data_IF_931133772562
#
_entry.id   IF_931133772562
#
_cell.length_a   1.000
_cell.length_b   1.000
_cell.length_c   1.000
_cell.angle_alpha   90.00
_cell.angle_beta   90.00
_cell.angle_gamma   90.00
#
_symmetry.space_group_name_H-M   'P 1'
#
loop_
_entity.id
_entity.type
_entity.pdbx_description
1 polymer ?
#
# COMPACT_ATOMS: atom_id res chain seq x y z
N UNK A 1 21.41 -61.49 -27.16
CA UNK A 1 22.79 -61.47 -28.03
C UNK A 1 22.95 -59.87 -28.73
N UNK A 2 24.00 -59.62 -28.43
CA UNK A 2 24.58 -57.95 -28.96
C UNK A 2 23.90 -56.71 -28.37
N UNK A 3 24.55 -55.50 -28.08
CA UNK A 3 26.59 -55.58 -27.67
C UNK A 3 26.64 -53.81 -27.14
N UNK A 4 26.98 -53.34 -26.15
CA UNK A 4 27.31 -52.14 -25.27
C UNK A 4 27.88 -51.67 -27.01
N UNK A 5 27.25 -50.11 -26.67
CA UNK A 5 28.67 -49.04 -27.01
C UNK A 5 28.48 -47.80 -26.34
N UNK A 6 29.10 -47.34 -24.93
CA UNK A 6 29.06 -46.09 -24.95
C UNK A 6 30.04 -45.71 -25.64
N UNK A 7 29.47 -44.06 -26.18
CA UNK A 7 30.58 -43.34 -26.35
C UNK A 7 30.40 -42.08 -25.31
N UNK A 8 31.28 -41.58 -24.47
CA UNK A 8 31.27 -40.45 -23.71
C UNK A 8 31.79 -39.26 -24.47
N UNK A 9 31.07 -37.85 -24.67
CA UNK A 9 31.91 -36.71 -25.34
C UNK A 9 31.63 -35.86 -24.57
N UNK A 10 33.05 -35.73 -23.88
CA UNK A 10 33.91 -34.27 -22.91
C UNK A 10 33.80 -33.27 -23.96
N UNK A 11 33.40 -32.06 -23.86
CA UNK A 11 33.81 -30.91 -24.11
C UNK A 11 34.27 -30.27 -23.30
N UNK A 12 35.43 -30.00 -23.29
CA UNK A 12 36.40 -28.70 -22.04
C UNK A 12 35.66 -27.50 -22.06
N UNK A 13 34.89 -26.97 -21.08
CA UNK A 13 34.79 -25.79 -20.41
C UNK A 13 36.27 -24.60 -20.32
N UNK A 14 36.43 -24.11 -20.82
CA UNK A 14 37.55 -23.01 -20.38
C UNK A 14 36.93 -21.95 -19.28
N UNK A 15 37.37 -22.05 -17.89
CA UNK A 15 37.05 -21.21 -17.19
C UNK A 15 38.22 -20.09 -17.00
N UNK A 16 37.84 -19.25 -17.72
CA UNK A 16 38.91 -17.59 -17.65
C UNK A 16 38.53 -17.39 -15.65
N UNK A 17 39.67 -17.46 -15.37
CA UNK A 17 39.33 -16.88 -13.76
C UNK A 17 40.03 -15.47 -14.02
N UNK A 18 38.63 -14.48 -13.72
CA UNK A 18 39.15 -13.28 -13.76
C UNK A 18 39.83 -13.46 -11.60
N UNK A 19 41.01 -12.57 -11.76
CA UNK A 19 41.90 -12.06 -10.94
C UNK A 19 40.86 -10.99 -9.84
N UNK A 20 40.66 -10.95 -9.17
CA UNK A 20 40.04 -9.79 -8.35
C UNK A 20 41.36 -8.55 -8.47
N UNK A 21 41.45 -7.13 -8.02
CA UNK A 21 41.97 -6.77 -7.77
C UNK A 21 42.52 -6.33 -6.29
N UNK A 22 43.53 -6.49 -5.99
CA UNK A 22 43.82 -6.20 -4.91
C UNK A 22 43.27 -4.62 -4.13
N UNK A 23 42.95 -5.10 -2.65
CA UNK A 23 42.60 -3.98 -1.62
C UNK A 23 44.07 -3.57 -1.35
N UNK A 24 44.32 -2.29 -1.10
CA UNK A 24 45.08 -1.64 -0.59
C UNK A 24 45.03 -1.32 0.90
N UNK A 25 45.46 -1.56 2.02
CA UNK A 25 45.32 -1.39 3.35
C UNK A 25 45.06 0.26 3.55
N UNK A 26 43.78 0.31 4.25
CA UNK A 26 43.70 1.73 4.15
C UNK A 26 44.70 2.23 5.63
N UNK A 27 45.13 3.72 4.92
CA UNK A 27 46.01 4.63 5.87
C UNK A 27 45.17 5.18 6.92
N UNK A 28 45.45 4.79 8.08
CA UNK A 28 45.05 5.30 9.26
C UNK A 28 45.31 6.78 9.64
N UNK A 29 44.13 7.71 9.50
CA UNK A 29 44.50 9.11 9.63
C UNK A 29 43.61 9.06 10.52
N UNK A 30 44.80 9.79 11.73
CA UNK A 30 44.39 10.12 13.04
C UNK A 30 43.68 11.64 12.92
N UNK A 31 42.59 11.86 13.27
CA UNK A 31 41.95 13.30 13.33
C UNK A 31 40.98 13.10 14.95
N UNK A 32 41.81 13.73 15.52
CA UNK A 32 41.53 14.23 16.95
C UNK A 32 40.28 15.85 16.36
N UNK A 33 39.40 15.34 16.89
CA UNK A 33 38.54 16.51 17.15
C UNK A 33 37.69 16.15 18.15
N UNK A 34 37.95 16.95 19.16
CA UNK A 34 37.10 16.95 20.67
C UNK A 34 35.96 17.65 20.24
N UNK A 35 34.81 16.93 21.05
CA UNK A 35 33.75 17.57 21.75
C UNK A 35 33.38 19.51 21.59
N UNK A 36 32.59 19.46 20.86
CA UNK A 36 31.37 20.72 21.47
C UNK A 36 29.80 20.13 21.36
N UNK A 37 29.68 20.10 22.66
CA UNK A 37 27.90 19.89 23.03
C UNK A 37 28.16 21.76 23.26
N UNK A 38 26.59 22.15 22.66
CA UNK A 38 25.95 23.16 22.88
C UNK A 38 25.46 23.55 24.20
N UNK A 39 26.18 24.97 25.08
CA UNK A 39 26.01 24.95 26.20
C UNK A 39 24.46 24.94 26.88
N UNK A 40 24.01 24.42 28.00
CA UNK A 40 22.94 24.40 28.68
C UNK A 40 22.24 25.79 29.01
N UNK A 41 21.12 26.10 28.68
CA UNK A 41 20.68 27.35 28.95
C UNK A 41 20.45 27.62 30.91
N UNK A 42 20.80 28.39 31.68
CA UNK A 42 20.91 29.03 32.84
C UNK A 42 19.15 28.59 33.53
N UNK A 43 19.00 28.09 34.88
CA UNK A 43 17.64 27.83 35.76
C UNK A 43 17.16 28.77 35.84
N UNK A 44 15.87 28.93 35.12
CA UNK A 44 14.85 30.34 35.54
C UNK A 44 14.10 30.84 34.89
N UNK A 45 13.56 30.02 33.36
CA UNK A 45 12.35 30.79 32.99
C UNK A 45 11.89 29.56 32.59
N UNK A 46 10.85 28.82 33.24
CA UNK A 46 9.97 27.99 32.30
C UNK A 46 9.08 28.79 31.30
N UNK A 47 8.84 28.59 30.14
CA UNK A 47 7.96 29.04 29.37
C UNK A 47 6.35 28.20 30.01
N UNK A 48 5.37 29.35 30.81
CA UNK A 48 4.02 28.71 30.75
C UNK A 48 3.65 28.10 29.20
N UNK A 49 3.51 26.66 29.31
CA UNK A 49 2.79 26.12 28.36
C UNK A 49 1.42 25.68 29.07
N UNK A 50 0.42 26.49 28.24
CA UNK A 50 -0.86 25.99 28.86
C UNK A 50 -1.40 25.08 28.15
N UNK A 51 -2.04 24.24 29.18
CA UNK A 51 -2.59 22.66 28.70
C UNK A 51 -3.89 22.96 28.30
N UNK A 52 -4.19 23.08 26.81
CA UNK A 52 -5.71 22.48 25.88
C UNK A 52 -6.15 21.45 27.31
N UNK A 53 -7.25 21.60 27.57
CA UNK A 53 -7.99 20.90 28.48
C UNK A 53 -8.21 19.34 27.37
N UNK A 54 -8.54 18.19 28.31
CA UNK A 54 -8.80 17.10 27.55
C UNK A 54 -10.12 17.37 26.89
N UNK A 55 -9.98 17.57 26.35
CA UNK A 55 -11.81 17.22 25.23
C UNK A 55 -11.07 15.55 24.22
N UNK A 56 -12.14 14.60 23.94
CA UNK A 56 -11.92 13.74 22.73
C UNK A 56 -11.36 13.93 22.00
N UNK A 57 -10.23 12.99 21.93
CA UNK A 57 -9.33 13.20 20.77
C UNK A 57 -9.88 12.06 19.72
N UNK A 58 -10.49 12.85 18.61
CA UNK A 58 -10.70 12.49 17.46
C UNK A 58 -9.44 13.02 16.80
N UNK A 59 -8.58 12.46 16.06
CA UNK A 59 -7.25 12.65 15.86
C UNK A 59 -7.75 13.17 14.08
N UNK A 60 -8.56 14.29 13.97
CA UNK A 60 -8.97 15.18 12.66
C UNK A 60 -7.79 15.16 11.61
N UNK A 61 -7.28 14.02 11.17
CA UNK A 61 -5.77 14.33 9.67
C UNK A 61 -6.08 15.57 9.31
N UNK A 62 -4.98 16.22 9.72
CA UNK A 62 -4.72 17.67 9.15
C UNK A 62 -4.33 17.56 7.57
N UNK A 63 -5.23 18.02 6.92
CA UNK A 63 -4.93 18.08 4.60
C UNK A 63 -3.29 18.70 5.34
N UNK A 64 -2.87 17.95 3.83
CA UNK A 64 -1.61 17.74 3.38
C UNK A 64 -1.78 18.54 1.92
N UNK A 65 -1.99 19.62 2.12
CA UNK A 65 -2.25 20.36 0.26
C UNK A 65 -1.15 20.32 -0.73
N UNK A 66 -0.39 19.60 -0.10
CA UNK A 66 1.18 19.95 -1.12
C UNK A 66 1.36 18.12 -1.14
N UNK A 67 1.19 17.29 -0.68
CA UNK A 67 1.11 15.55 -0.97
C UNK A 67 0.38 15.23 -2.04
N UNK A 68 0.52 14.38 -2.72
CA UNK A 68 -0.43 13.24 -3.31
C UNK A 68 -0.59 12.02 -2.51
N UNK A 69 -1.76 10.90 -3.44
CA UNK A 69 -2.40 10.03 -3.11
C UNK A 69 -1.36 9.34 -3.07
N UNK A 70 -0.70 9.00 -4.19
CA UNK A 70 1.02 7.98 -4.35
C UNK A 70 2.12 8.69 -3.74
N UNK A 71 2.17 9.67 -2.94
CA UNK A 71 3.11 10.08 -2.34
C UNK A 71 3.09 8.90 -0.50
N UNK A 72 1.49 9.70 -0.51
CA UNK A 72 1.80 9.35 0.95
C UNK A 72 0.92 7.81 1.38
N UNK A 73 0.56 6.98 0.58
CA UNK A 73 0.03 5.63 0.46
C UNK A 73 1.27 4.81 0.68
N UNK A 74 2.24 5.35 0.19
CA UNK A 74 3.61 4.18 0.14
C UNK A 74 4.36 4.28 1.93
N UNK A 75 3.49 5.77 2.21
CA UNK A 75 4.37 5.65 3.88
C UNK A 75 3.58 4.77 4.99
N UNK A 76 2.43 4.13 4.78
CA UNK A 76 1.44 3.62 5.40
C UNK A 76 1.80 2.48 5.19
N UNK A 77 2.41 1.65 6.63
CA UNK A 77 3.11 0.68 6.92
C UNK A 77 2.22 -0.48 6.90
N UNK A 78 1.15 0.02 6.97
CA UNK A 78 -0.77 -1.10 7.06
C UNK A 78 -1.19 -1.43 5.77
N UNK A 79 -1.00 -1.07 4.60
CA UNK A 79 -1.67 -0.62 3.49
C UNK A 79 -0.25 -0.97 2.05
N UNK A 80 0.99 -1.48 2.54
CA UNK A 80 1.84 -1.41 1.11
C UNK A 80 1.44 -2.39 0.44
N UNK A 81 0.79 -3.60 0.97
CA UNK A 81 0.17 -4.52 0.17
C UNK A 81 -0.89 -4.37 -1.02
N UNK A 82 -1.67 -3.52 -0.18
CA UNK A 82 -3.11 -2.88 -1.63
C UNK A 82 -1.73 -1.88 -2.19
N UNK A 83 -0.76 -0.60 -1.78
CA UNK A 83 -0.19 0.06 -2.69
C UNK A 83 0.08 -0.54 -3.86
N UNK A 84 1.11 -1.86 -3.59
CA UNK A 84 1.83 -1.96 -4.62
C UNK A 84 0.71 -2.86 -5.57
N UNK A 85 -0.06 -3.59 -5.44
CA UNK A 85 -1.29 -3.81 -6.44
C UNK A 85 -1.88 -2.39 -6.91
N UNK A 86 -1.92 -1.12 -6.92
CA UNK A 86 -2.58 -0.22 -6.86
C UNK A 86 -1.59 0.72 -8.00
N UNK A 87 -0.28 0.24 -7.87
CA UNK A 87 0.77 1.04 -8.95
C UNK A 87 0.34 -0.11 -10.44
N UNK A 88 0.48 -1.66 -10.40
CA UNK A 88 0.68 -2.02 -11.33
C UNK A 88 0.11 -1.93 -12.63
N UNK A 89 -1.30 -0.55 -12.87
CA UNK A 89 -1.68 -0.58 -14.00
C UNK A 89 -2.05 0.73 -13.69
N UNK A 90 -2.16 1.32 -15.07
CA UNK A 90 -2.41 3.54 -15.62
C UNK A 90 -3.74 3.36 -14.63
N UNK A 91 -4.66 2.27 -14.93
CA UNK A 91 -6.35 2.53 -14.12
C UNK A 91 -6.29 3.03 -12.95
N UNK A 92 -5.42 2.35 -12.33
CA UNK A 92 -5.34 2.51 -10.89
C UNK A 92 -4.04 3.26 -10.41
N UNK A 93 -3.42 3.75 -11.20
CA UNK A 93 -2.27 4.62 -10.26
C UNK A 93 -2.25 5.70 -10.37
N UNK A 94 -2.95 6.22 -11.95
CA UNK A 94 -3.23 7.48 -12.22
C UNK A 94 -4.11 8.52 -11.61
N UNK A 95 -5.26 8.04 -11.02
CA UNK A 95 -6.02 8.42 -10.09
C UNK A 95 -5.52 9.15 -8.88
N UNK A 96 -4.22 8.58 -8.73
CA UNK A 96 -3.51 8.52 -7.21
C UNK A 96 -2.27 9.65 -7.26
N UNK A 97 -2.05 10.11 -8.44
CA UNK A 97 -1.01 10.82 -9.20
C UNK A 97 -1.48 11.69 -9.95
N UNK A 98 -2.65 12.06 -10.01
CA UNK A 98 -2.88 13.25 -10.72
C UNK A 98 -3.52 14.27 -9.35
N UNK A 99 -3.00 15.24 -9.72
CA UNK A 99 -3.63 16.60 -8.65
C UNK A 99 -5.07 17.25 -8.62
N UNK A 100 -5.43 16.68 -9.69
CA UNK A 100 -6.85 17.36 -10.30
C UNK A 100 -7.71 16.05 -10.14
N UNK A 101 -7.78 14.79 -10.17
CA UNK A 101 -8.70 13.77 -10.02
C UNK A 101 -8.64 13.41 -8.57
N UNK A 102 -10.06 13.77 -7.38
CA UNK A 102 -10.09 13.63 -6.40
C UNK A 102 -10.51 12.52 -6.27
N UNK A 103 -9.73 11.63 -5.60
CA UNK A 103 -10.26 9.90 -5.07
C UNK A 103 -10.18 9.94 -3.26
N UNK A 104 -11.13 9.07 -3.13
CA UNK A 104 -11.47 8.08 -1.62
C UNK A 104 -10.74 7.02 -1.89
N UNK A 105 -9.50 6.58 -1.06
CA UNK A 105 -9.25 5.45 -1.44
C UNK A 105 -9.81 4.36 -0.03
N UNK A 106 -10.31 3.38 -0.05
CA UNK A 106 -10.82 2.57 0.78
C UNK A 106 -9.49 1.67 1.00
N UNK A 107 -8.73 1.97 1.37
CA UNK A 107 -7.45 0.62 1.75
C UNK A 107 -7.76 -0.77 2.88
N UNK A 108 -7.98 -1.64 2.44
CA UNK A 108 -7.78 -2.77 3.29
C UNK A 108 -6.53 -3.18 3.83
N UNK A 109 -5.96 -3.23 5.34
CA UNK A 109 -5.17 -3.63 5.70
C UNK A 109 -3.76 -4.79 4.75
N UNK A 110 -2.76 -4.66 5.31
CA UNK A 110 -2.28 -6.02 4.83
C UNK A 110 -2.72 -7.49 5.62
N UNK A 111 -3.86 -7.16 6.74
CA UNK A 111 -3.71 -8.41 7.38
C UNK A 111 -5.21 -8.54 6.81
N UNK A 112 -5.97 -7.74 6.46
CA UNK A 112 -7.24 -7.57 5.59
C UNK A 112 -7.18 -8.68 4.68
N UNK A 113 -5.65 -8.44 3.83
CA UNK A 113 -5.65 -8.89 2.24
C UNK A 113 -4.96 -10.32 2.23
N UNK A 114 -4.08 -10.53 3.98
CA UNK A 114 -3.52 -11.41 4.15
C UNK A 114 -4.95 -12.73 4.45
N UNK A 115 -5.81 -12.22 4.89
CA UNK A 115 -7.17 -13.15 5.42
C UNK A 115 -8.43 -13.23 4.75
N UNK A 116 -8.09 -12.59 3.12
CA UNK A 116 -9.07 -12.96 1.95
C UNK A 116 -9.34 -14.44 2.07
N UNK A 117 -10.89 -14.37 1.86
CA UNK A 117 -11.13 -16.43 1.77
C UNK A 117 -10.28 -16.34 0.62
N UNK A 118 -10.02 -15.86 -0.52
CA UNK A 118 -9.52 -15.43 -1.87
C UNK A 118 -8.20 -14.72 -2.17
N UNK A 119 -7.56 -14.98 -3.21
CA UNK A 119 -6.42 -13.88 -3.37
C UNK A 119 -6.93 -13.12 -4.48
N UNK A 120 -6.11 -11.97 -4.49
CA UNK A 120 -6.74 -10.63 -5.67
C UNK A 120 -6.93 -11.05 -6.97
N UNK A 121 -6.07 -11.98 -7.65
CA UNK A 121 -5.63 -12.44 -8.71
C UNK A 121 -6.15 -13.30 -9.05
N UNK A 122 -7.14 -13.91 -7.94
CA UNK A 122 -8.24 -15.28 -8.42
C UNK A 122 -9.34 -14.88 -8.38
N UNK A 123 -9.98 -15.51 -9.38
CA UNK A 123 -11.53 -15.17 -9.64
C UNK A 123 -12.39 -16.71 -9.74
N UNK A 124 -13.57 -17.10 -8.88
CA UNK A 124 -14.34 -17.85 -9.22
C UNK A 124 -14.74 -18.31 -10.69
N UNK A 125 -15.03 -17.67 -11.69
CA UNK A 125 -15.38 -17.98 -12.44
C UNK A 125 -14.58 -18.16 -13.74
N UNK A 126 -13.58 -17.87 -13.47
CA UNK A 126 -11.93 -18.18 -14.38
C UNK A 126 -12.31 -20.00 -13.86
N UNK A 127 -12.57 -20.37 -12.53
CA UNK A 127 -12.11 -21.64 -11.89
C UNK A 127 -13.38 -22.31 -13.28
N UNK A 128 -14.49 -21.93 -12.84
CA UNK A 128 -15.81 -22.28 -13.30
C UNK A 128 -15.38 -22.98 -15.33
N UNK A 129 -14.94 -22.12 -15.77
CA UNK A 129 -14.52 -21.91 -16.95
C UNK A 129 -13.15 -22.43 -17.09
N UNK A 130 -12.29 -22.67 -16.60
CA UNK A 130 -11.06 -23.24 -17.20
C UNK A 130 -10.39 -24.22 -16.47
N UNK A 131 -11.11 -24.28 -15.14
CA UNK A 131 -10.70 -25.43 -14.34
C UNK A 131 -9.29 -24.99 -13.69
N UNK A 132 -9.11 -25.93 -12.73
CA UNK A 132 -7.66 -26.10 -11.71
C UNK A 132 -6.50 -25.14 -12.45
N UNK A 133 -6.32 -25.00 -13.82
CA UNK A 133 -5.26 -24.70 -14.07
C UNK A 133 -5.46 -23.14 -15.42
N UNK A 134 -6.89 -22.67 -14.61
CA UNK A 134 -7.39 -21.33 -15.51
C UNK A 134 -6.15 -20.07 -15.10
N UNK A 135 -5.05 -20.03 -14.65
CA UNK A 135 -3.78 -18.91 -13.98
C UNK A 135 -2.90 -19.43 -14.85
N UNK A 136 -2.76 -20.44 -15.24
CA UNK A 136 -1.20 -21.43 -16.05
C UNK A 136 -1.50 -20.59 -17.24
N UNK A 137 0.38 -20.38 -17.87
CA UNK A 137 0.66 -19.83 -18.92
C UNK A 137 0.78 -18.47 -19.07
N UNK A 138 0.47 -18.16 -20.20
CA UNK A 138 0.21 -16.45 -20.68
C UNK A 138 -0.53 -15.65 -20.12
N UNK A 139 -2.11 -16.51 -20.94
CA UNK A 139 -3.30 -16.48 -20.82
C UNK A 139 -3.84 -16.01 -19.11
N UNK A 140 -2.50 -16.85 -18.25
CA UNK A 140 -3.81 -16.67 -17.00
C UNK A 140 -2.46 -15.55 -16.15
N UNK A 141 -1.64 -15.82 -16.63
CA UNK A 141 -0.91 -14.17 -15.88
C UNK A 141 -1.86 -12.83 -16.46
N UNK A 142 -2.34 -12.78 -17.75
CA UNK A 142 -3.55 -11.60 -18.18
C UNK A 142 -4.72 -11.68 -17.24
N UNK A 143 -5.19 -13.24 -17.00
CA UNK A 143 -6.23 -12.50 -16.36
C UNK A 143 -6.04 -12.76 -14.86
N UNK A 144 -4.92 -13.08 -14.56
CA UNK A 144 -4.54 -12.33 -13.03
C UNK A 144 -4.34 -10.79 -12.01
N UNK A 145 -4.04 -10.57 -13.67
CA UNK A 145 -3.57 -8.70 -13.64
C UNK A 145 -4.68 -8.20 -13.65
N UNK A 146 -5.81 -8.61 -14.46
CA UNK A 146 -6.68 -8.39 -14.61
C UNK A 146 -8.15 -8.66 -13.16
N UNK A 147 -7.73 -9.50 -12.98
CA UNK A 147 -8.39 -9.75 -11.47
C UNK A 147 -7.77 -8.90 -10.24
N UNK A 148 -6.51 -8.26 -10.56
CA UNK A 148 -5.49 -7.44 -9.44
C UNK A 148 -6.27 -6.24 -10.04
N UNK A 149 -6.23 -5.68 -10.63
CA UNK A 149 -6.86 -4.12 -11.52
C UNK A 149 -8.65 -3.78 -11.07
N UNK A 150 -9.27 -4.90 -11.17
CA UNK A 150 -10.92 -5.05 -10.65
C UNK A 150 -11.09 -5.27 -9.03
N UNK A 151 -9.76 -5.37 -8.41
CA UNK A 151 -9.70 -5.54 -6.91
C UNK A 151 -9.21 -4.04 -6.31
N UNK A 152 -8.12 -3.52 -6.96
CA UNK A 152 -7.96 -2.65 -6.98
C UNK A 152 -9.40 -1.39 -7.09
N UNK A 153 -9.70 -1.22 -8.39
CA UNK A 153 -10.68 -1.02 -8.84
C UNK A 153 -12.21 -0.49 -7.87
N UNK A 154 -12.62 -1.25 -7.01
CA UNK A 154 -13.60 -2.23 -6.02
C UNK A 154 -13.14 -0.96 -4.63
N UNK A 155 -11.77 -0.59 -5.11
CA UNK A 155 -11.60 0.30 -3.02
C UNK A 155 -11.32 1.75 -3.97
N UNK A 156 -11.32 2.11 -4.88
CA UNK A 156 -11.32 3.46 -5.48
C UNK A 156 -12.69 4.39 -5.61
N UNK A 157 -13.22 5.36 -5.00
CA UNK A 157 -14.23 6.15 -5.16
C UNK A 157 -13.79 7.64 -5.58
N UNK A 158 -14.01 7.98 -7.18
CA UNK A 158 -13.23 8.68 -8.30
C UNK A 158 -14.12 9.83 -8.44
N UNK A 159 -13.95 11.25 -8.71
CA UNK A 159 -14.74 11.98 -8.82
C UNK A 159 -15.77 12.88 -7.46
N UNK A 160 -15.36 12.03 -6.30
CA UNK A 160 -15.67 12.72 -5.01
C UNK A 160 -14.87 14.06 -4.36
N UNK A 161 -15.54 14.53 -3.48
CA UNK A 161 -15.01 16.10 -2.75
C UNK A 161 -14.19 14.78 -1.48
N UNK A 162 -13.01 15.42 -1.20
CA UNK A 162 -12.48 15.06 -0.22
C UNK A 162 -12.57 16.19 1.59
N UNK A 163 -13.10 16.04 2.59
CA UNK A 163 -13.42 14.53 3.06
C UNK A 163 -14.58 13.99 2.19
N UNK A 164 -14.69 12.20 2.09
CA UNK A 164 -16.70 11.98 1.54
C UNK A 164 -17.01 11.82 3.09
N UNK A 165 -18.23 12.57 2.84
CA UNK A 165 -19.61 12.83 3.82
C UNK A 165 -20.74 11.74 4.04
N UNK A 166 -21.11 11.30 5.13
CA UNK A 166 -21.86 10.47 5.26
C UNK A 166 -23.36 10.54 5.05
N UNK A 167 -23.35 8.88 4.35
CA UNK A 167 -24.73 8.34 3.56
C UNK A 167 -24.46 8.72 1.99
N UNK A 168 -23.44 9.54 1.88
CA UNK A 168 -23.49 10.26 0.38
C UNK A 168 -22.93 8.69 -0.34
N UNK A 169 -24.00 8.16 -1.41
CA UNK A 169 -23.68 7.69 -2.31
C UNK A 169 -22.51 7.89 -3.30
N UNK A 170 -21.87 6.83 -3.33
CA UNK A 170 -20.97 7.10 -4.58
C UNK A 170 -20.37 5.92 -5.06
N UNK A 171 -20.43 5.95 -6.73
CA UNK A 171 -19.61 4.66 -7.09
C UNK A 171 -18.15 4.52 -7.36
N UNK A 172 -17.81 3.10 -6.64
CA UNK A 172 -16.19 2.61 -7.12
C UNK A 172 -16.40 2.41 -8.45
N UNK A 173 -14.78 3.12 -8.87
CA UNK A 173 -14.30 2.56 -10.28
C UNK A 173 -14.34 1.42 -11.07
N UNK A 174 -14.61 0.19 -10.15
CA UNK A 174 -15.33 -0.82 -10.85
C UNK A 174 -16.88 -0.67 -10.91
N UNK A 175 -17.44 0.62 -10.69
CA UNK A 175 -19.36 0.75 -10.61
C UNK A 175 -19.91 0.22 -9.48
N UNK A 176 -19.61 -0.13 -8.52
CA UNK A 176 -20.25 -0.56 -7.84
C UNK A 176 -20.70 0.54 -6.73
N UNK A 177 -21.85 0.47 -5.95
CA UNK A 177 -22.56 1.75 -5.24
C UNK A 177 -22.18 1.24 -3.54
N UNK A 178 -21.42 2.18 -3.04
CA UNK A 178 -21.07 2.46 -1.91
C UNK A 178 -21.27 3.86 -1.24
N UNK A 179 -21.21 3.43 0.45
CA UNK A 179 -21.35 4.71 1.19
C UNK A 179 -20.96 4.29 2.47
N UNK A 180 -20.84 5.26 3.60
CA UNK A 180 -20.68 5.15 4.82
C UNK A 180 -21.52 5.61 5.90
N UNK A 181 -21.56 4.68 6.56
CA UNK A 181 -22.33 5.55 7.99
C UNK A 181 -21.62 4.93 9.30
N UNK A 182 -22.23 5.68 10.04
CA UNK A 182 -21.62 5.78 11.73
C UNK A 182 -22.07 4.63 12.01
N UNK A 183 -21.96 3.62 12.48
CA UNK A 183 -22.04 2.30 12.94
C UNK A 183 -22.87 1.84 13.89
N UNK A 184 -24.11 1.22 14.21
CA UNK A 184 -24.87 1.38 15.56
C UNK A 184 -24.63 -0.25 15.74
N UNK A 185 -23.61 -0.49 15.36
CA UNK A 185 -23.47 -1.88 15.96
C UNK A 185 -22.53 -2.28 17.25
N UNK A 186 -23.70 -3.48 18.22
CA UNK A 186 -23.29 -3.85 19.63
C UNK A 186 -22.09 -2.93 20.38
N UNK A 187 -22.54 -1.88 20.59
CA UNK A 187 -21.90 -1.20 21.67
C UNK A 187 -20.92 -0.29 21.23
N UNK A 188 -20.57 -0.24 19.71
CA UNK A 188 -19.46 0.62 19.79
C UNK A 188 -19.99 1.79 18.58
N UNK A 189 -20.80 2.94 19.77
CA UNK A 189 -21.11 4.01 18.98
C UNK A 189 -20.42 4.89 18.41
N UNK A 190 -20.32 5.63 16.98
CA UNK A 190 -19.53 5.96 16.69
C UNK A 190 -18.27 5.86 15.56
N UNK A 191 -18.41 4.77 15.34
CA UNK A 191 -17.32 3.63 14.36
C UNK A 191 -17.61 4.19 12.96
N UNK A 192 -16.61 4.92 11.80
CA UNK A 192 -17.18 4.25 10.46
C UNK A 192 -17.66 3.29 9.42
N UNK A 193 -18.53 3.02 8.59
CA UNK A 193 -19.24 1.64 8.50
C UNK A 193 -19.02 2.14 7.10
N UNK A 194 -18.19 1.17 6.08
CA UNK A 194 -18.79 1.13 4.43
C UNK A 194 -19.64 0.26 4.18
N UNK A 195 -20.90 0.25 3.82
CA UNK A 195 -21.95 0.01 3.30
C UNK A 195 -21.80 -0.57 1.75
N UNK A 196 -22.55 -1.40 1.29
CA UNK A 196 -23.34 -2.22 1.90
C UNK A 196 -23.03 -3.91 2.58
N UNK A 197 -21.67 -3.95 2.75
CA UNK A 197 -21.10 -4.65 3.36
C UNK A 197 -20.71 -4.75 5.12
N UNK A 198 -20.69 -3.51 5.38
CA UNK A 198 -20.43 -3.68 6.76
C UNK A 198 -19.52 -3.64 6.79
N UNK A 199 -18.49 -2.92 5.97
CA UNK A 199 -16.96 -2.92 6.46
C UNK A 199 -16.68 -1.85 7.22
N UNK A 200 -16.01 -2.27 8.25
CA UNK A 200 -15.33 -1.19 9.48
C UNK A 200 -14.38 -0.18 8.51
N UNK A 201 -14.25 0.77 9.16
CA UNK A 201 -13.43 1.69 8.99
C UNK A 201 -12.12 1.98 10.12
N UNK A 202 -10.97 1.19 9.92
CA UNK A 202 -9.76 1.52 11.35
C UNK A 202 -9.55 2.82 11.31
N UNK A 203 -9.49 3.90 10.49
CA UNK A 203 -9.00 5.34 10.54
C UNK A 203 -9.65 5.59 9.34
N UNK A 204 -9.17 7.06 9.41
CA UNK A 204 -9.30 8.15 8.14
C UNK A 204 -7.37 8.29 8.20
N UNK A 205 -6.59 7.56 7.44
CA UNK A 205 -4.68 7.65 7.68
C UNK A 205 -4.14 8.95 7.03
N UNK A 206 -4.93 9.45 6.18
CA UNK A 206 -3.95 10.72 5.74
C UNK A 206 -5.71 11.51 5.05
N UNK A 207 -5.05 13.39 4.81
CA UNK A 207 -5.90 13.66 3.61
C UNK A 207 -4.73 14.74 3.19
N UNK A 208 -5.09 14.77 1.57
CA UNK A 208 -3.77 15.54 0.94
C UNK A 208 -4.65 16.26 -0.01
N UNK A 209 -3.65 16.82 -0.78
CA UNK A 209 -4.17 17.40 -2.12
C UNK A 209 -5.38 17.09 -3.14
N UNK A 210 -5.19 15.47 -3.87
CA UNK A 210 -6.49 15.00 -4.51
C UNK A 210 -7.11 13.88 -3.50
N UNK A 211 -7.49 14.11 -2.42
CA UNK A 211 -8.14 13.55 -1.63
C UNK A 211 -7.82 12.71 -0.29
N UNK A 212 -8.61 11.48 -0.05
CA UNK A 212 -8.07 10.89 1.37
C UNK A 212 -7.79 8.92 1.16
N UNK A 213 -7.42 8.93 2.24
CA UNK A 213 -6.87 7.83 2.39
C UNK A 213 -7.71 6.97 3.88
N UNK A 214 -8.38 6.18 3.69
CA UNK A 214 -9.29 5.33 4.61
C UNK A 214 -8.75 3.68 4.99
N UNK A 215 -8.39 3.34 5.61
CA UNK A 215 -7.91 2.16 6.35
C UNK A 215 -8.97 1.43 6.79
N UNK A 216 -9.14 0.39 5.89
CA UNK A 216 -10.42 -0.19 6.17
C UNK A 216 -9.81 -1.79 6.54
#
# INVERSE_FOLDING_TARGET
MRLLNLLSLTLLTTSTAATPPAQEPLHNINNNNNNRIPPYPPPGHLPVIMSPSSSSHEVQSQVQPAVLLIDILGTQRSLTTFFSLARMRPETNEPLADANTKTTVLAPSNVAIEHLPRKPWENPDDYDALGSQAYDGSGGKDRADDNMMRFVQAHLVIGHPSPWEAGVKAKTSAGREIWWEEGKAAGQEGKRVVMPDGVEVERVASRVANGEVVSC
#
